data_IF_442272737532
#
_entry.id   IF_442272737532
#
_cell.length_a   1.000
_cell.length_b   1.000
_cell.length_c   1.000
_cell.angle_alpha   90.00
_cell.angle_beta   90.00
_cell.angle_gamma   90.00
#
_symmetry.space_group_name_H-M   'P 1'
#
loop_
_entity.id
_entity.type
_entity.pdbx_description
1 polymer ?
#
# COMPACT_ATOMS: atom_id res chain seq x y z
N UNK A 1 12.54 -9.16 -36.62
CA UNK A 1 11.37 -7.99 -35.53
C UNK A 1 11.55 -8.96 -34.51
N UNK A 2 11.92 -9.39 -33.40
CA UNK A 2 12.15 -9.85 -32.68
C UNK A 2 10.99 -9.80 -31.48
N UNK A 3 10.07 -10.85 -31.76
CA UNK A 3 8.59 -10.82 -30.83
C UNK A 3 8.95 -10.97 -29.82
N UNK A 4 8.50 -9.56 -28.53
CA UNK A 4 8.48 -10.06 -27.00
C UNK A 4 7.47 -10.81 -26.59
N UNK A 5 8.15 -12.30 -25.99
CA UNK A 5 6.86 -13.32 -25.48
C UNK A 5 6.38 -12.23 -24.67
N UNK A 6 4.79 -13.00 -24.19
CA UNK A 6 4.37 -12.27 -23.46
C UNK A 6 5.05 -12.35 -21.67
N UNK A 7 5.37 -13.09 -21.81
CA UNK A 7 6.37 -13.49 -20.19
C UNK A 7 7.65 -12.35 -20.31
N UNK A 8 8.16 -11.93 -21.18
CA UNK A 8 9.31 -11.11 -21.07
C UNK A 8 8.48 -9.68 -21.07
N UNK A 9 7.12 -9.28 -21.77
CA UNK A 9 6.18 -7.50 -21.19
C UNK A 9 6.00 -8.23 -19.90
N UNK A 10 5.42 -8.78 -19.25
CA UNK A 10 5.36 -9.07 -18.03
C UNK A 10 6.26 -8.92 -16.82
N UNK A 11 7.24 -9.43 -17.49
CA UNK A 11 9.02 -9.42 -17.10
C UNK A 11 9.37 -7.93 -16.26
N UNK A 12 9.16 -7.07 -17.95
CA UNK A 12 9.70 -5.59 -17.84
C UNK A 12 8.76 -4.96 -17.27
N UNK A 13 7.17 -5.39 -17.57
CA UNK A 13 6.28 -4.71 -16.27
C UNK A 13 6.51 -4.50 -15.16
N UNK A 14 6.63 -5.73 -14.60
CA UNK A 14 7.35 -5.74 -13.28
C UNK A 14 8.27 -5.21 -12.75
N UNK A 15 9.16 -4.59 -13.49
CA UNK A 15 10.44 -3.91 -13.46
C UNK A 15 10.02 -2.09 -13.04
N UNK A 16 8.79 -1.64 -13.68
CA UNK A 16 8.21 0.04 -13.38
C UNK A 16 7.05 -0.39 -12.45
N UNK A 17 6.69 -0.95 -11.68
CA UNK A 17 5.64 -0.53 -10.36
C UNK A 17 6.08 0.72 -9.70
N UNK A 18 5.13 1.60 -9.86
CA UNK A 18 4.94 2.74 -9.21
C UNK A 18 4.97 2.58 -7.44
N UNK A 19 6.26 3.54 -7.15
CA UNK A 19 6.58 3.95 -5.80
C UNK A 19 5.05 4.10 -5.00
N UNK A 20 4.73 3.75 -3.88
CA UNK A 20 3.70 3.39 -3.25
C UNK A 20 4.11 5.04 -2.28
N UNK A 21 3.26 6.01 -2.80
CA UNK A 21 3.03 7.24 -1.88
C UNK A 21 2.64 6.86 -0.47
N UNK A 22 3.05 7.71 0.53
CA UNK A 22 2.20 7.67 1.76
C UNK A 22 1.29 9.16 2.41
N UNK A 23 1.01 9.56 1.27
CA UNK A 23 0.47 10.87 1.36
C UNK A 23 -1.29 11.40 1.10
N UNK A 24 -1.95 10.21 0.49
CA UNK A 24 -3.28 9.69 0.61
C UNK A 24 -4.04 9.85 1.71
N UNK A 25 -4.99 10.80 2.05
CA UNK A 25 -6.09 11.25 2.80
C UNK A 25 -7.47 10.97 2.55
N UNK A 26 -8.65 10.00 3.45
CA UNK A 26 -9.89 9.87 3.54
C UNK A 26 -10.52 11.71 3.82
N UNK A 27 -11.09 12.02 2.34
CA UNK A 27 -11.46 13.24 2.65
C UNK A 27 -13.18 12.74 2.39
N UNK A 28 -13.84 11.64 1.90
CA UNK A 28 -15.14 11.47 2.26
C UNK A 28 -15.26 10.72 3.65
N UNK A 29 -17.20 10.64 4.26
CA UNK A 29 -17.26 10.17 4.68
C UNK A 29 -17.49 8.46 4.91
N UNK A 30 -17.35 8.07 3.61
CA UNK A 30 -17.40 6.76 3.16
C UNK A 30 -15.96 6.04 3.43
N UNK A 31 -14.91 6.92 2.72
CA UNK A 31 -13.68 6.81 2.82
C UNK A 31 -13.02 6.53 4.39
N UNK A 32 -13.24 7.61 4.86
CA UNK A 32 -13.10 7.91 6.75
C UNK A 32 -13.80 6.50 7.51
N UNK A 33 -15.08 6.56 7.12
CA UNK A 33 -15.62 4.60 7.50
C UNK A 33 -15.25 4.06 7.40
N UNK A 34 -14.53 3.19 6.51
CA UNK A 34 -13.69 2.32 5.72
C UNK A 34 -12.17 2.29 6.62
N UNK A 35 -11.59 3.46 7.10
CA UNK A 35 -10.12 3.83 7.71
C UNK A 35 -10.77 3.31 9.15
N UNK A 36 -11.84 3.88 9.25
CA UNK A 36 -12.13 3.60 10.74
C UNK A 36 -12.27 2.10 11.28
N UNK A 37 -12.95 1.49 10.10
CA UNK A 37 -13.33 0.32 10.35
C UNK A 37 -12.04 -0.64 10.50
N UNK A 38 -11.27 -0.65 8.99
CA UNK A 38 -9.97 -0.94 8.70
C UNK A 38 -8.98 -0.94 10.27
N UNK A 39 -9.21 0.37 10.84
CA UNK A 39 -8.27 0.82 11.73
C UNK A 39 -8.87 0.07 13.46
N UNK A 40 -9.85 -0.06 13.57
CA UNK A 40 -10.59 -0.43 14.74
C UNK A 40 -10.81 -2.05 14.70
N UNK A 41 -10.87 -2.30 13.69
CA UNK A 41 -11.26 -4.29 13.14
C UNK A 41 -10.48 -5.07 13.16
N UNK A 42 -9.25 -4.18 12.47
CA UNK A 42 -8.24 -5.10 12.30
C UNK A 42 -7.02 -4.53 12.56
N UNK A 43 -6.48 -3.60 12.81
CA UNK A 43 -5.19 -3.38 13.13
C UNK A 43 -5.04 -3.08 14.34
N UNK A 44 -6.09 -2.01 14.97
CA UNK A 44 -6.07 -1.94 16.88
C UNK A 44 -6.06 -3.23 17.73
N UNK A 45 -6.77 -4.19 17.09
CA UNK A 45 -6.67 -5.80 18.08
C UNK A 45 -5.42 -6.61 17.54
N UNK A 46 -4.87 -6.38 16.24
CA UNK A 46 -3.72 -7.26 16.47
C UNK A 46 -2.55 -6.28 17.04
N UNK A 47 -2.43 -6.09 17.83
CA UNK A 47 -1.89 -5.36 18.53
C UNK A 47 -1.76 -5.08 19.71
N UNK A 48 -0.65 -4.74 20.87
CA UNK A 48 -0.80 -4.38 22.30
C UNK A 48 -1.46 -3.63 22.24
N UNK A 49 -2.15 -2.60 23.56
CA UNK A 49 -2.41 -1.03 23.68
C UNK A 49 -1.92 -0.10 23.31
N UNK A 50 -1.96 0.69 22.26
CA UNK A 50 -1.64 1.86 21.77
C UNK A 50 -1.73 2.79 22.71
N UNK A 51 -1.07 3.97 22.62
CA UNK A 51 -1.02 5.42 22.84
C UNK A 51 -2.23 6.13 22.04
N UNK A 52 -2.80 7.34 22.27
CA UNK A 52 -3.72 8.18 21.27
C UNK A 52 -2.94 8.64 20.53
N UNK A 53 -1.65 8.93 20.03
CA UNK A 53 -0.64 9.66 19.57
C UNK A 53 -0.54 9.17 18.88
N UNK A 54 -0.18 6.96 18.98
CA UNK A 54 0.51 6.49 17.73
C UNK A 54 -1.04 5.79 17.76
N UNK A 55 -2.08 5.50 18.08
CA UNK A 55 -3.17 5.35 16.89
C UNK A 55 -3.40 6.37 15.97
N UNK A 56 -3.30 7.91 16.06
CA UNK A 56 -3.39 8.86 15.00
C UNK A 56 -2.78 8.47 14.69
N UNK A 57 -1.32 8.60 14.78
CA UNK A 57 -0.38 8.02 13.32
C UNK A 57 -0.41 6.63 12.30
N UNK A 58 -0.89 5.52 12.82
CA UNK A 58 -1.10 4.34 12.41
C UNK A 58 -2.75 4.96 11.52
N UNK A 59 -3.38 5.55 12.16
CA UNK A 59 -4.96 5.70 11.23
C UNK A 59 -4.39 6.46 9.63
N UNK A 60 -3.32 7.63 10.19
CA UNK A 60 -2.33 8.26 8.82
C UNK A 60 -2.00 7.00 7.87
N UNK A 61 -1.60 6.07 8.33
CA UNK A 61 -0.80 4.63 7.91
C UNK A 61 -1.42 4.41 7.02
N UNK A 62 -2.89 4.11 7.32
CA UNK A 62 -4.12 3.16 7.09
C UNK A 62 -4.89 3.86 5.77
N UNK A 63 -4.45 5.53 5.95
CA UNK A 63 -5.47 5.91 4.61
C UNK A 63 -4.26 6.04 3.94
N UNK A 64 -3.07 6.05 4.15
CA UNK A 64 -2.17 5.93 2.60
C UNK A 64 -1.81 5.11 2.10
N UNK A 65 -1.60 3.87 2.76
CA UNK A 65 -2.00 2.56 2.63
C UNK A 65 -3.07 2.27 1.76
N UNK A 66 -4.35 2.86 2.08
CA UNK A 66 -5.75 1.79 1.18
C UNK A 66 -5.77 2.78 0.22
N UNK A 67 -5.22 4.29 -0.03
CA UNK A 67 -5.12 5.59 -1.02
C UNK A 67 -4.22 4.85 -2.36
N UNK A 68 -3.22 4.92 -1.74
CA UNK A 68 -2.22 4.12 -2.76
C UNK A 68 -2.19 2.84 -3.16
N UNK A 69 -2.87 2.02 -2.82
CA UNK A 69 -3.19 0.57 -2.79
C UNK A 69 -4.41 0.36 -4.08
N UNK A 70 -5.77 0.93 -3.55
CA UNK A 70 -6.96 1.15 -4.25
C UNK A 70 -7.10 2.08 -5.64
N UNK A 71 -6.38 2.86 -5.40
CA UNK A 71 -5.62 3.78 -6.86
C UNK A 71 -4.82 2.92 -7.75
N UNK A 72 -3.89 1.92 -7.00
CA UNK A 72 -3.26 1.01 -7.97
C UNK A 72 -4.09 -0.21 -8.39
N UNK A 73 -4.93 -0.12 -8.14
CA UNK A 73 -6.40 -1.16 -8.68
C UNK A 73 -6.69 -0.60 -10.08
N UNK A 74 -6.89 0.64 -9.82
CA UNK A 74 -7.55 1.66 -11.09
C UNK A 74 -6.64 1.77 -12.32
N UNK A 75 -5.21 0.98 -12.08
CA UNK A 75 -4.24 1.59 -12.95
C UNK A 75 -4.21 0.47 -14.05
N UNK A 76 -4.48 0.65 -15.40
CA UNK A 76 -4.27 -0.17 -16.11
C UNK A 76 -2.98 -0.92 -16.56
N UNK A 77 -1.76 -0.57 -15.65
CA UNK A 77 -0.36 -0.99 -15.53
C UNK A 77 -0.33 -1.78 -13.96
N UNK A 78 0.16 -2.59 -14.34
CA UNK A 78 0.48 -3.24 -12.85
C UNK A 78 -0.21 -3.57 -12.00
N UNK A 79 -0.93 -4.41 -12.34
CA UNK A 79 -2.07 -5.56 -11.83
C UNK A 79 -2.45 -5.41 -10.35
N UNK A 80 -2.56 -4.01 -10.11
CA UNK A 80 -2.79 -4.06 -8.57
C UNK A 80 -1.52 -3.66 -7.39
N UNK A 81 -0.71 -3.63 -8.25
CA UNK A 81 0.78 -3.54 -6.73
C UNK A 81 1.41 -2.50 -6.54
N UNK A 82 2.16 -1.78 -5.99
CA UNK A 82 2.99 -1.16 -5.49
C UNK A 82 4.21 -1.40 -5.15
N UNK A 83 5.28 -1.01 -5.42
CA UNK A 83 6.35 -1.12 -4.77
C UNK A 83 6.57 -0.10 -3.60
N UNK A 84 7.43 -0.48 -2.54
CA UNK A 84 7.58 0.15 -1.04
C UNK A 84 8.80 -0.14 -0.78
N UNK A 85 10.16 0.74 -0.77
CA UNK A 85 11.87 -0.01 -0.12
C UNK A 85 11.11 0.34 1.67
N UNK A 86 11.19 -0.79 2.44
CA UNK A 86 11.30 -0.91 3.82
C UNK A 86 12.31 -0.56 4.80
N UNK A 87 13.37 0.09 4.34
CA UNK A 87 14.81 0.59 4.59
C UNK A 87 13.96 1.81 5.58
N UNK A 88 14.99 2.27 6.65
CA UNK A 88 15.20 3.23 7.37
C UNK A 88 14.57 4.85 6.75
N UNK A 89 15.77 4.87 5.90
CA UNK A 89 15.96 5.97 4.94
C UNK A 89 14.72 6.73 3.54
N UNK A 90 14.17 5.55 3.58
CA UNK A 90 12.88 5.46 2.88
C UNK A 90 11.43 5.95 3.32
N UNK A 91 11.81 6.50 4.57
CA UNK A 91 10.35 6.88 5.09
C UNK A 91 10.65 8.67 5.62
N UNK A 92 12.11 8.89 5.64
CA UNK A 92 12.58 10.00 5.96
C UNK A 92 11.85 11.46 5.39
N UNK A 93 11.41 12.51 6.12
CA UNK A 93 10.27 13.20 5.13
C UNK A 93 8.84 13.09 4.91
N UNK A 94 8.77 11.63 4.64
CA UNK A 94 6.91 11.09 4.75
C UNK A 94 6.57 11.61 5.90
N UNK A 95 4.66 11.73 5.39
CA UNK A 95 3.69 12.17 6.39
C UNK A 95 3.72 10.66 7.26
N UNK A 96 4.49 9.42 7.06
CA UNK A 96 3.87 8.41 7.96
C UNK A 96 5.58 8.00 8.08
N UNK A 97 5.66 7.53 9.47
CA UNK A 97 6.65 6.97 10.21
C UNK A 97 7.00 5.38 9.58
N UNK A 98 7.79 4.98 9.97
CA UNK A 98 8.14 3.88 9.02
C UNK A 98 7.76 2.68 10.23
N UNK A 99 7.68 3.10 11.53
CA UNK A 99 7.18 2.07 12.72
C UNK A 99 5.75 2.04 13.00
N UNK A 100 4.61 3.01 12.17
CA UNK A 100 3.46 2.60 12.11
C UNK A 100 3.27 2.17 10.73
N UNK A 101 4.05 2.32 9.75
CA UNK A 101 3.92 1.66 8.41
C UNK A 101 3.58 0.56 8.48
N UNK A 102 4.96 -0.06 9.62
CA UNK A 102 5.56 -1.43 9.62
C UNK A 102 3.87 -2.71 10.67
N UNK A 103 3.92 -1.20 11.38
CA UNK A 103 2.46 -2.04 12.62
C UNK A 103 1.47 -2.14 11.51
N UNK A 104 0.99 -1.55 10.45
CA UNK A 104 -0.36 -1.56 10.10
C UNK A 104 -0.03 -2.62 9.01
N UNK A 105 0.77 -2.46 8.14
CA UNK A 105 1.56 -3.59 6.87
C UNK A 105 1.25 -5.09 7.68
N UNK A 106 2.16 -5.22 8.76
CA UNK A 106 2.05 -6.56 9.56
C UNK A 106 0.41 -6.97 10.01
N UNK A 107 -0.57 -5.84 10.42
CA UNK A 107 -1.69 -6.44 10.57
C UNK A 107 -2.75 -6.46 9.64
N UNK A 108 -2.34 -5.77 8.32
CA UNK A 108 -3.30 -6.03 7.38
C UNK A 108 -2.62 -7.17 6.49
N UNK A 109 -1.63 -7.52 6.57
CA UNK A 109 -1.11 -8.80 6.07
C UNK A 109 -1.43 -10.15 6.80
N UNK A 110 -1.54 -10.18 7.98
CA UNK A 110 -1.53 -11.35 8.73
C UNK A 110 -3.36 -11.27 8.65
N UNK A 111 -4.18 -10.36 8.48
CA UNK A 111 -5.62 -10.61 8.54
C UNK A 111 -5.97 -11.13 6.60
N UNK A 112 -5.14 -11.20 5.84
CA UNK A 112 -5.03 -11.51 4.56
C UNK A 112 -5.72 -10.35 4.23
N UNK A 113 -5.88 -9.17 4.02
CA UNK A 113 -6.11 -7.55 2.92
C UNK A 113 -5.20 -7.15 2.09
N UNK A 114 -3.55 -7.61 2.16
CA UNK A 114 -2.68 -7.48 1.29
C UNK A 114 -2.04 -8.78 1.14
N UNK A 115 -1.80 -9.05 0.01
CA UNK A 115 -0.21 -9.78 -0.61
C UNK A 115 0.86 -8.58 -0.15
N UNK A 116 1.96 -9.37 -0.06
CA UNK A 116 3.06 -8.83 0.26
C UNK A 116 4.15 -9.75 -0.62
N UNK A 117 5.17 -9.45 -1.61
CA UNK A 117 6.07 -10.11 -1.62
C UNK A 117 7.69 -9.49 -1.86
N UNK A 118 8.57 -9.57 -0.91
CA UNK A 118 9.77 -9.09 -0.95
C UNK A 118 11.20 -9.40 -1.95
N UNK A 119 12.13 -9.04 -1.56
CA UNK A 119 13.21 -9.32 -2.59
C UNK A 119 13.50 -8.96 -3.72
N UNK A 120 12.65 -7.77 -4.16
CA UNK A 120 12.68 -7.00 -5.29
C UNK A 120 13.99 -6.27 -5.31
N UNK A 121 15.08 -6.04 -6.45
CA UNK A 121 16.34 -5.14 -6.36
C UNK A 121 15.54 -4.23 -7.39
N UNK A 122 15.45 -3.11 -6.43
CA UNK A 122 14.86 -1.89 -6.55
C UNK A 122 15.99 -1.04 -7.73
N UNK A 123 15.98 0.33 -8.38
CA UNK A 123 16.50 0.29 -9.72
C UNK A 123 17.42 1.04 -8.86
N UNK A 124 18.03 1.65 -7.46
CA UNK A 124 19.32 2.35 -7.00
C UNK A 124 20.50 1.29 -6.89
N UNK A 125 20.43 0.17 -7.35
CA UNK A 125 21.50 -0.59 -7.71
C UNK A 125 22.41 0.15 -8.68
N UNK A 126 22.05 0.73 -9.63
CA UNK A 126 22.74 1.18 -10.63
C UNK A 126 23.28 2.66 -10.14
N UNK A 127 22.78 3.12 -8.88
CA UNK A 127 23.03 4.57 -8.51
C UNK A 127 24.18 4.21 -7.18
N UNK A 128 23.77 3.82 -6.56
CA UNK A 128 24.66 3.58 -4.83
C UNK A 128 24.99 2.54 -4.84
N UNK A 129 25.57 1.16 -5.88
CA UNK A 129 26.19 0.04 -5.93
C UNK A 129 25.83 -0.44 -4.84
N UNK A 130 24.76 -0.49 -4.09
CA UNK A 130 23.24 -1.57 -3.15
C UNK A 130 22.14 -1.63 -3.84
N UNK A 131 21.82 -2.93 -4.31
CA UNK A 131 20.17 -2.85 -4.40
C UNK A 131 19.70 -2.70 -3.55
N UNK A 132 18.79 -1.53 -3.33
CA UNK A 132 17.85 -1.01 -2.62
C UNK A 132 16.80 -2.21 -2.77
N UNK A 133 16.58 -3.14 -1.32
CA UNK A 133 15.23 -4.14 -1.75
C UNK A 133 14.37 -3.41 -1.56
N UNK A 134 12.95 -3.68 -2.28
CA UNK A 134 11.86 -3.44 -2.33
C UNK A 134 11.24 -4.53 -2.36
N UNK A 135 9.94 -4.03 -1.81
CA UNK A 135 8.52 -4.94 -1.42
C UNK A 135 7.37 -4.60 -2.15
N UNK A 136 6.75 -5.60 -2.77
CA UNK A 136 5.04 -5.35 -3.47
C UNK A 136 3.99 -5.71 -2.42
N UNK A 137 3.49 -4.63 -2.82
CA UNK A 137 2.61 -4.81 -1.79
C UNK A 137 1.34 -4.66 -2.89
N UNK A 138 -0.31 -5.36 -2.53
CA UNK A 138 -1.33 -5.61 -3.44
C UNK A 138 -2.78 -5.91 -2.67
N UNK A 139 -3.85 -5.29 -2.53
CA UNK A 139 -5.02 -5.55 -1.90
C UNK A 139 -5.38 -6.65 -2.22
N UNK A 140 -6.07 -7.78 -1.59
CA UNK A 140 -6.45 -8.90 -1.83
C UNK A 140 -8.01 -8.57 -2.56
N UNK A 141 -8.71 -9.80 -2.98
CA UNK A 141 -10.41 -9.58 -3.12
C UNK A 141 -11.44 -9.10 -2.37
N UNK A 142 -10.61 -9.88 -0.87
CA UNK A 142 -11.72 -9.78 0.06
C UNK A 142 -11.85 -7.97 0.79
N UNK A 143 -10.11 -7.67 0.55
CA UNK A 143 -9.97 -5.87 1.25
C UNK A 143 -11.02 -5.04 0.01
N UNK A 144 -10.69 -5.40 -1.19
CA UNK A 144 -11.87 -4.88 -2.32
C UNK A 144 -12.94 -5.44 -1.72
N UNK A 145 -13.60 -6.02 -1.46
CA UNK A 145 -15.01 -6.46 -1.14
C UNK A 145 -15.83 -5.46 0.25
N UNK A 146 -14.62 -5.62 0.77
CA UNK A 146 -14.76 -4.40 2.29
C UNK A 146 -14.62 -3.59 1.94
N UNK A 147 -13.90 -2.69 0.94
CA UNK A 147 -14.07 -1.51 0.57
C UNK A 147 -15.31 -0.53 0.10
N UNK A 148 -15.74 -1.57 -0.84
CA UNK A 148 -16.96 -1.59 -1.79
C UNK A 148 -18.41 -1.51 -0.94
N UNK A 149 -17.90 -2.37 0.26
CA UNK A 149 -19.49 -2.51 1.01
C UNK A 149 -19.44 -1.28 1.82
N UNK A 150 -18.61 -0.18 1.79
CA UNK A 150 -18.48 1.01 2.39
C UNK A 150 -18.54 2.17 1.09
N UNK A 151 -18.98 1.86 0.45
CA UNK A 151 -18.65 2.49 -1.02
C UNK A 151 -17.79 2.88 -1.69
N UNK A 152 -16.44 2.67 -1.44
CA UNK A 152 -15.05 2.67 -1.62
C UNK A 152 -14.98 1.53 -3.27
N UNK A 153 -15.21 1.96 -4.30
CA UNK A 153 -14.96 1.22 -5.47
C UNK A 153 -13.53 1.32 -6.39
N UNK A 154 -13.11 0.60 -7.52
CA UNK A 154 -11.98 0.89 -7.89
C UNK A 154 -11.73 2.22 -8.55
N UNK A 155 -13.23 2.00 -9.31
CA UNK A 155 -13.81 2.90 -10.29
C UNK A 155 -13.78 4.73 -9.96
N UNK A 156 -13.77 4.49 -8.40
CA UNK A 156 -14.27 5.95 -7.52
C UNK A 156 -13.21 6.18 -6.77
N UNK A 157 -12.21 5.83 -6.79
CA UNK A 157 -10.54 5.99 -5.49
C UNK A 157 -10.61 7.60 -5.33
N UNK A 158 -10.38 8.22 -6.42
CA UNK A 158 -10.03 10.00 -6.32
C UNK A 158 -11.34 10.87 -5.63
N UNK A 159 -12.37 10.32 -5.13
CA UNK A 159 -13.85 10.86 -4.81
C UNK A 159 -13.26 11.25 -3.72
N UNK A 160 -12.67 9.58 -3.11
CA UNK A 160 -12.74 9.40 -1.37
C UNK A 160 -11.43 9.12 -0.86
N UNK A 161 -10.12 9.90 -1.78
CA UNK A 161 -8.96 9.74 -1.33
C UNK A 161 -8.01 11.14 -2.25
N UNK A 162 -7.81 11.76 -1.29
CA UNK A 162 -6.71 13.13 -2.02
C UNK A 162 -5.43 13.67 -1.08
#
# INVERSE_FOLDING_TARGET
MGDLSLSDVSRALRLRQPVLRLDGRAVSSEAQALVSHVLDTIVLPSLPPQRPTSIANMRKAVEALLAGLLAAQEAEWGEGWRSRPLSNGSFTGETVGRTQFLKVLGALERAGMLDRVGGFRGRDAAQTGKPGVDTRLRLTGEALRIAEGFGVAIGNVGQHFG
#
